data_IF_746734991010
#
_entry.id   IF_746734991010
#
_cell.length_a   1.000
_cell.length_b   1.000
_cell.length_c   1.000
_cell.angle_alpha   90.00
_cell.angle_beta   90.00
_cell.angle_gamma   90.00
#
_symmetry.space_group_name_H-M   'P 1'
#
loop_
_entity.id
_entity.type
_entity.pdbx_description
1 polymer ?
#
# COMPACT_ATOMS: atom_id res chain seq x y z
N UNK A 1 -4.39 -20.82 -4.71
CA UNK A 1 -3.94 -21.00 -3.12
C UNK A 1 -5.29 -21.53 -2.27
N UNK A 2 -6.64 -21.17 -2.06
CA UNK A 2 -7.57 -21.31 -0.73
C UNK A 2 -7.54 -23.10 -1.37
N UNK A 3 -7.82 -23.58 -2.51
CA UNK A 3 -7.95 -25.08 -2.97
C UNK A 3 -7.52 -26.02 -2.17
N UNK A 4 -5.76 -25.39 -2.33
CA UNK A 4 -4.82 -25.76 -2.14
C UNK A 4 -4.90 -26.18 -0.48
N UNK A 5 -4.80 -24.85 -0.28
CA UNK A 5 -5.16 -24.89 1.90
C UNK A 5 -6.31 -25.73 2.44
N UNK A 6 -7.06 -25.90 1.82
CA UNK A 6 -8.15 -26.33 2.05
C UNK A 6 -7.89 -28.23 1.84
N UNK A 7 -7.14 -28.73 0.70
CA UNK A 7 -6.50 -29.98 0.57
C UNK A 7 -5.77 -30.33 1.74
N UNK A 8 -4.71 -29.38 2.41
CA UNK A 8 -3.68 -29.44 3.16
C UNK A 8 -4.34 -29.34 4.25
N UNK A 9 -5.26 -28.91 4.93
CA UNK A 9 -5.51 -28.26 6.13
C UNK A 9 -4.89 -27.46 7.22
N UNK A 10 -4.18 -28.30 8.31
CA UNK A 10 -3.67 -27.77 9.21
C UNK A 10 -2.28 -27.55 9.20
N UNK A 11 -1.79 -28.46 7.89
CA UNK A 11 -0.74 -28.08 7.24
C UNK A 11 -0.02 -27.21 6.06
N UNK A 12 -1.45 -26.08 6.23
CA UNK A 12 -1.20 -24.96 5.53
C UNK A 12 -1.49 -23.33 6.19
N UNK A 13 -0.36 -22.27 5.45
CA UNK A 13 -1.31 -21.01 6.36
C UNK A 13 -1.19 -20.31 5.18
N UNK A 14 -2.07 -19.25 4.93
CA UNK A 14 -1.87 -18.35 3.51
C UNK A 14 -2.07 -16.75 4.17
N UNK A 15 -0.60 -15.92 4.24
CA UNK A 15 -0.54 -14.81 4.84
C UNK A 15 -1.55 -13.55 4.54
N UNK A 16 -2.43 -13.87 3.32
CA UNK A 16 -3.52 -13.00 2.88
C UNK A 16 -2.91 -11.35 3.24
N UNK A 17 -2.21 -10.91 2.59
CA UNK A 17 -1.59 -9.60 2.50
C UNK A 17 -2.32 -8.37 2.63
N UNK A 18 -3.67 -8.83 1.93
CA UNK A 18 -4.67 -7.96 1.83
C UNK A 18 -5.76 -7.73 2.78
N UNK A 19 -5.62 -8.84 3.49
CA UNK A 19 -6.89 -8.34 4.29
C UNK A 19 -6.22 -8.73 5.79
N UNK A 20 -4.84 -9.40 5.90
CA UNK A 20 -4.29 -9.30 7.37
C UNK A 20 -3.37 -7.96 8.07
N UNK A 21 -3.76 -7.33 9.56
CA UNK A 21 -3.69 -6.56 10.19
C UNK A 21 -2.05 -6.56 10.32
N UNK A 22 -1.40 -7.68 10.29
CA UNK A 22 -0.40 -7.78 10.52
C UNK A 22 0.60 -7.09 9.39
N UNK A 23 -0.05 -7.19 8.02
CA UNK A 23 0.53 -6.36 7.68
C UNK A 23 1.36 -4.39 7.30
N UNK A 24 0.35 -3.56 7.87
CA UNK A 24 0.50 -2.62 7.68
C UNK A 24 1.26 -2.14 9.30
N UNK A 25 0.66 -3.49 10.52
CA UNK A 25 1.17 -3.56 11.62
C UNK A 25 2.48 -3.26 11.63
N UNK A 26 3.42 -3.83 10.83
CA UNK A 26 4.82 -4.42 10.80
C UNK A 26 5.75 -3.39 10.25
N UNK A 27 4.91 -2.41 9.37
CA UNK A 27 5.40 -1.31 8.30
C UNK A 27 5.10 -0.42 9.45
N UNK A 28 4.37 0.28 10.35
CA UNK A 28 4.18 0.87 11.07
C UNK A 28 4.88 1.31 12.50
N UNK A 29 5.31 -0.22 13.05
CA UNK A 29 6.12 -0.77 14.30
C UNK A 29 7.73 -0.34 13.83
N UNK A 30 8.24 -0.45 12.78
CA UNK A 30 9.39 -0.68 12.44
C UNK A 30 9.81 0.34 11.31
N UNK A 31 9.33 0.14 9.67
CA UNK A 31 9.71 0.66 8.81
C UNK A 31 9.21 2.23 8.63
N UNK A 32 7.99 2.89 9.08
CA UNK A 32 7.83 3.93 9.34
C UNK A 32 8.33 4.52 10.30
N UNK A 33 9.12 4.14 11.81
CA UNK A 33 10.11 4.41 12.88
C UNK A 33 11.65 5.22 12.28
N UNK A 34 12.01 3.89 11.20
CA UNK A 34 13.39 3.93 11.13
C UNK A 34 13.18 5.18 9.84
N UNK A 35 12.02 5.11 8.91
CA UNK A 35 12.26 6.19 7.99
C UNK A 35 11.82 7.60 8.78
N UNK A 36 11.32 8.18 10.00
CA UNK A 36 11.32 8.84 10.95
C UNK A 36 12.59 9.87 11.66
N UNK A 37 13.62 8.49 12.00
CA UNK A 37 14.93 8.58 12.28
C UNK A 37 15.74 9.03 11.41
N UNK A 38 15.85 8.01 10.07
CA UNK A 38 16.86 8.80 9.15
C UNK A 38 16.65 9.87 8.63
N UNK A 39 15.09 10.45 8.26
CA UNK A 39 14.67 11.56 7.87
C UNK A 39 15.00 12.86 9.45
N UNK A 40 15.51 12.95 10.43
CA UNK A 40 15.48 13.37 11.50
C UNK A 40 13.77 13.80 11.69
N UNK A 41 12.95 13.86 11.94
CA UNK A 41 11.96 14.17 11.64
C UNK A 41 11.43 15.05 10.86
N UNK A 42 11.93 15.14 9.53
CA UNK A 42 11.95 16.33 8.79
C UNK A 42 10.78 15.83 7.52
N UNK A 43 9.67 15.31 7.29
CA UNK A 43 9.14 14.68 6.07
C UNK A 43 8.32 15.82 6.07
N UNK A 44 7.84 16.46 4.75
CA UNK A 44 6.63 17.04 4.08
C UNK A 44 5.59 16.21 2.99
N UNK A 45 6.26 15.16 2.83
CA UNK A 45 5.64 14.62 1.83
C UNK A 45 6.05 12.60 1.71
N UNK A 46 5.03 11.97 1.77
CA UNK A 46 5.56 10.32 1.84
C UNK A 46 4.87 10.10 0.36
N UNK A 47 5.63 8.74 -0.69
CA UNK A 47 5.41 8.70 -1.88
C UNK A 47 5.04 7.38 -1.66
N UNK A 48 4.03 6.65 -2.14
CA UNK A 48 4.53 5.14 -2.22
C UNK A 48 3.53 4.28 -3.35
N UNK A 49 4.01 3.65 -3.93
CA UNK A 49 2.94 2.56 -4.85
C UNK A 49 1.79 1.79 -4.02
N UNK A 50 1.23 1.88 -4.35
CA UNK A 50 -0.20 0.89 -3.99
C UNK A 50 -0.39 -0.64 -4.09
N UNK A 51 0.48 -1.44 -3.61
CA UNK A 51 0.37 -3.04 -3.72
C UNK A 51 -0.85 -3.55 -2.94
N UNK A 52 -0.16 -4.34 -1.77
CA UNK A 52 -0.99 -4.72 -0.74
C UNK A 52 -1.68 -3.99 -0.38
N UNK A 53 -1.10 -2.34 0.23
CA UNK A 53 -1.44 -1.65 0.54
C UNK A 53 -0.92 -1.39 2.26
N UNK A 54 -0.05 -2.28 2.80
CA UNK A 54 0.41 -2.45 3.93
C UNK A 54 1.60 -1.14 4.56
N UNK A 55 2.35 -1.23 3.62
CA UNK A 55 3.46 -0.12 3.53
C UNK A 55 2.46 1.33 3.31
N UNK A 56 2.05 1.66 2.42
CA UNK A 56 1.38 2.84 2.38
C UNK A 56 0.26 3.54 3.72
N UNK A 57 -0.59 2.03 4.05
CA UNK A 57 -1.51 1.92 5.65
C UNK A 57 -0.52 2.49 6.53
N UNK A 58 0.52 1.36 6.54
CA UNK A 58 1.47 1.34 8.14
C UNK A 58 2.08 2.70 8.56
N UNK A 59 3.13 3.48 7.49
CA UNK A 59 4.00 4.39 7.41
C UNK A 59 2.86 5.65 7.24
N UNK A 60 1.70 6.05 6.12
CA UNK A 60 0.85 6.75 6.46
C UNK A 60 0.24 6.78 7.48
N UNK A 61 -0.18 5.91 8.38
CA UNK A 61 -0.90 6.42 9.92
C UNK A 61 0.07 7.00 10.87
N UNK A 62 1.46 6.32 10.68
CA UNK A 62 2.60 6.51 11.73
C UNK A 62 2.84 8.17 11.16
N UNK A 63 2.81 8.51 9.96
CA UNK A 63 3.63 9.61 9.90
C UNK A 63 2.48 11.02 10.13
N UNK A 64 1.17 10.61 9.43
CA UNK A 64 -0.18 11.40 9.90
C UNK A 64 -0.12 11.42 11.64
N UNK A 65 0.17 10.71 12.53
CA UNK A 65 0.09 10.85 13.94
C UNK A 65 1.08 12.22 14.28
N UNK A 66 2.29 11.77 13.53
CA UNK A 66 3.31 12.46 13.89
C UNK A 66 3.48 14.50 13.71
N UNK A 67 2.83 14.19 12.66
CA UNK A 67 2.44 15.59 11.47
C UNK A 67 1.62 15.21 10.11
N UNK A 68 0.05 15.68 11.10
CA UNK A 68 -1.28 15.84 10.55
C UNK A 68 -1.11 16.26 9.02
N UNK A 69 -0.11 17.50 9.03
CA UNK A 69 0.62 18.10 7.69
C UNK A 69 1.33 17.74 6.70
N UNK A 70 1.76 16.53 6.81
CA UNK A 70 2.56 15.47 6.14
C UNK A 70 1.76 15.00 4.67
N UNK A 71 1.62 15.35 3.91
CA UNK A 71 0.67 14.49 2.55
C UNK A 71 1.36 13.15 2.39
N UNK A 72 0.74 12.19 2.14
CA UNK A 72 0.36 11.31 1.78
C UNK A 72 -0.23 10.97 -0.03
N UNK A 73 0.61 10.24 -0.48
CA UNK A 73 0.44 10.13 -2.08
C UNK A 73 0.43 8.72 -2.69
N UNK A 74 -0.23 8.39 -2.90
CA UNK A 74 -0.11 6.74 -3.53
C UNK A 74 0.04 7.01 -4.83
N UNK A 75 0.94 6.16 -5.36
CA UNK A 75 1.01 6.07 -6.63
C UNK A 75 0.25 4.83 -7.40
N UNK A 76 -0.55 4.41 -8.78
CA UNK A 76 -1.17 3.62 -9.55
C UNK A 76 -0.75 3.46 -10.79
N UNK A 77 -0.78 2.32 -11.00
CA UNK A 77 -0.92 1.78 -13.03
C UNK A 77 -2.09 2.89 -13.49
N UNK A 78 -1.88 3.62 -14.69
CA UNK A 78 -3.05 4.52 -15.02
C UNK A 78 -4.01 3.96 -15.60
N UNK A 79 -4.19 2.45 -16.05
CA UNK A 79 -5.06 2.41 -16.43
C UNK A 79 -5.54 0.70 -15.71
N UNK A 80 -5.38 1.06 -13.97
CA UNK A 80 -6.19 0.03 -13.01
C UNK A 80 -5.95 0.95 -11.92
N UNK A 81 -6.00 2.12 -11.69
CA UNK A 81 -6.26 2.84 -10.41
C UNK A 81 -7.52 2.99 -10.01
N UNK A 82 -7.27 1.69 -8.83
CA UNK A 82 -9.09 1.36 -8.08
C UNK A 82 -9.18 2.87 -7.17
N UNK A 83 -8.25 3.32 -6.73
CA UNK A 83 -8.62 4.85 -5.55
C UNK A 83 -9.38 5.47 -6.67
N UNK A 84 -8.92 5.64 -7.85
CA UNK A 84 -10.08 6.73 -8.81
C UNK A 84 -11.00 5.42 -9.59
N UNK A 85 -11.41 4.76 -9.02
CA UNK A 85 -12.49 4.03 -9.83
C UNK A 85 -12.51 3.64 -10.97
N UNK A 86 -11.16 3.22 -11.53
CA UNK A 86 -10.95 2.32 -13.29
C UNK A 86 -11.30 0.80 -12.49
N UNK A 87 -11.90 0.21 -13.94
CA UNK A 87 -11.69 -1.34 -13.56
C UNK A 87 -10.88 -2.09 -13.66
N UNK A 88 -10.62 -3.04 -13.52
CA UNK A 88 -9.15 -3.94 -13.63
C UNK A 88 -9.19 -4.07 -14.72
N UNK A 89 -8.09 -4.21 -14.99
CA UNK A 89 -7.58 -4.42 -16.16
C UNK A 89 -5.64 -4.92 -16.27
N UNK A 90 -5.14 -5.00 -17.48
CA UNK A 90 -3.37 -5.04 -17.52
C UNK A 90 -2.70 -4.12 -17.89
N UNK A 91 -1.57 -4.12 -17.25
CA UNK A 91 -0.40 -2.98 -16.99
C UNK A 91 0.97 -4.10 -16.61
N UNK A 92 2.11 -2.84 -16.95
CA UNK A 92 3.06 -3.72 -17.27
C UNK A 92 3.91 -3.32 -15.65
N UNK A 93 3.41 -2.66 -15.01
CA UNK A 93 4.16 -2.07 -13.69
C UNK A 93 4.27 -3.12 -12.38
N UNK A 94 5.31 -3.91 -12.70
CA UNK A 94 4.98 -5.17 -11.11
C UNK A 94 4.89 -4.66 -9.92
N UNK A 95 3.62 -5.39 -9.18
CA UNK A 95 4.34 -4.97 -7.66
C UNK A 95 3.62 -4.27 -7.03
N UNK A 96 2.87 -3.33 -8.25
CA UNK A 96 1.66 -2.47 -7.58
C UNK A 96 0.70 -2.73 -8.80
N UNK A 97 -0.80 -2.15 -8.37
CA UNK A 97 -1.90 -2.10 -9.32
C UNK A 97 -2.97 -3.05 -9.22
N UNK A 98 -3.35 -3.84 -8.15
CA UNK A 98 -4.01 -5.25 -8.40
C UNK A 98 -5.39 -5.28 -8.64
N UNK A 99 -5.36 -3.63 -8.92
CA UNK A 99 -7.15 -3.39 -9.63
C UNK A 99 -8.21 -3.12 -8.61
N UNK A 100 -8.11 -3.46 -7.11
CA UNK A 100 -8.87 -3.30 -6.13
C UNK A 100 -8.36 -2.43 -5.17
N UNK A 101 -8.86 -1.97 -4.38
CA UNK A 101 -8.42 -0.98 -2.73
C UNK A 101 -8.36 -2.19 -1.72
N UNK A 102 -7.00 -2.61 -1.19
CA UNK A 102 -7.14 -3.59 -0.18
C UNK A 102 -7.75 -3.22 1.19
N UNK A 103 -8.44 -3.91 1.43
CA UNK A 103 -8.94 -4.09 2.88
C UNK A 103 -8.16 -3.27 3.92
N UNK A 104 -7.12 -3.70 4.01
CA UNK A 104 -5.83 -2.83 5.27
C UNK A 104 -5.83 -1.50 4.90
N UNK A 105 -6.33 -1.09 4.00
CA UNK A 105 -6.04 0.57 3.55
C UNK A 105 -7.07 1.13 3.70
N UNK A 106 -6.67 2.22 4.77
CA UNK A 106 -7.99 3.08 4.90
C UNK A 106 -7.35 4.33 4.18
N UNK A 107 -8.36 4.60 2.93
CA UNK A 107 -8.30 5.75 2.36
C UNK A 107 -8.44 7.19 2.17
N UNK A 108 -8.72 7.30 3.84
CA UNK A 108 -9.00 8.75 3.87
C UNK A 108 -7.04 9.21 4.49
N UNK A 109 -6.89 8.27 4.54
CA UNK A 109 -5.05 8.86 4.99
C UNK A 109 -4.41 9.18 3.73
N UNK A 110 -4.86 9.22 2.31
CA UNK A 110 -4.55 9.15 1.05
C UNK A 110 -4.93 10.81 0.86
N UNK A 111 -3.62 11.39 0.48
CA UNK A 111 -4.41 13.40 0.22
C UNK A 111 -4.09 13.56 -1.20
N UNK A 112 -3.34 12.54 -1.89
CA UNK A 112 -3.67 12.38 -3.95
C UNK A 112 -3.25 10.92 -4.21
N UNK A 113 -3.32 10.81 -5.36
CA UNK A 113 -3.13 9.78 -6.26
C UNK A 113 -2.38 10.35 -7.61
N UNK A 114 -1.55 9.63 -7.89
CA UNK A 114 -0.91 9.82 -8.79
C UNK A 114 -0.90 8.85 -9.72
N UNK A 115 -1.64 9.13 -10.81
CA UNK A 115 -1.25 7.73 -12.21
C UNK A 115 -0.16 7.57 -12.59
N UNK A 116 0.19 6.54 -13.26
CA UNK A 116 1.35 6.24 -13.89
C UNK A 116 1.24 5.68 -15.35
N UNK A 117 1.40 5.88 -16.64
CA UNK A 117 1.70 4.88 -17.55
C UNK A 117 2.57 4.13 -17.60
N UNK A 118 2.29 2.99 -18.27
CA UNK A 118 3.44 1.89 -18.84
C UNK A 118 4.67 2.70 -19.33
N UNK A 119 4.10 3.66 -20.28
CA UNK A 119 5.56 4.43 -21.30
C UNK A 119 6.07 5.38 -19.91
N UNK A 120 5.47 5.70 -19.25
CA UNK A 120 6.03 6.86 -17.67
C UNK A 120 7.26 6.09 -17.12
N UNK A 121 6.93 4.89 -16.70
CA UNK A 121 7.32 4.23 -15.19
C UNK A 121 8.72 3.49 -16.46
N UNK A 122 9.08 3.31 -17.43
CA UNK A 122 10.10 2.56 -18.15
C UNK A 122 11.10 3.74 -18.38
#
# INVERSE_FOLDING_TARGET
AESIAAELGENAFIPQQFVNPNNPAIHYQTTAQELWEQMGGEIDIFVSGLGSGGTLQGIGKFLKEKNPNIKVVAVEPKDVSALLGHEPGLHQIQGIGDGFVPEVLDTTLIDEVVEVSDADAQ
#
